data_IF_107862716278
#
_entry.id   IF_107862716278
#
_cell.length_a   1.000
_cell.length_b   1.000
_cell.length_c   1.000
_cell.angle_alpha   90.00
_cell.angle_beta   90.00
_cell.angle_gamma   90.00
#
_symmetry.space_group_name_H-M   'P 1'
#
loop_
_entity.id
_entity.type
_entity.pdbx_description
1 polymer ?
#
# COMPACT_ATOMS: atom_id res chain seq x y z
N UNK A 1 -5.48 -3.38 6.01
CA UNK A 1 -4.20 -4.24 6.32
C UNK A 1 -3.42 -3.42 7.21
N UNK A 2 -2.49 -4.25 7.92
CA UNK A 2 -1.62 -3.41 9.05
C UNK A 2 0.16 -3.80 8.56
N UNK A 3 0.85 -3.51 9.24
CA UNK A 3 2.26 -3.47 9.35
C UNK A 3 2.86 -4.08 10.42
N UNK A 4 3.76 -5.44 9.95
CA UNK A 4 4.10 -5.87 11.48
C UNK A 4 5.81 -6.48 10.85
N UNK A 5 6.49 -6.94 11.73
CA UNK A 5 7.55 -7.43 11.71
C UNK A 5 7.70 -8.14 10.27
N UNK A 6 9.18 -7.93 9.41
CA UNK A 6 9.34 -8.63 8.84
C UNK A 6 9.69 -9.97 9.03
N UNK A 7 9.06 -11.26 8.28
CA UNK A 7 9.27 -12.06 8.51
C UNK A 7 9.37 -13.10 6.97
N UNK A 8 9.26 -12.09 5.94
CA UNK A 8 9.90 -12.87 4.71
C UNK A 8 8.33 -14.12 4.19
N UNK A 9 7.63 -13.96 5.16
CA UNK A 9 6.37 -14.75 4.16
C UNK A 9 5.34 -14.27 3.47
N UNK A 10 5.02 -15.28 2.10
CA UNK A 10 3.96 -14.72 0.96
C UNK A 10 3.13 -13.57 1.51
N UNK A 11 2.44 -13.21 2.73
CA UNK A 11 1.26 -12.62 3.41
C UNK A 11 2.40 -11.03 3.55
N UNK A 12 3.88 -11.13 3.54
CA UNK A 12 4.44 -9.55 2.97
C UNK A 12 5.01 -9.67 1.96
N UNK A 13 4.81 -10.52 0.86
CA UNK A 13 5.78 -10.19 -0.39
C UNK A 13 4.34 -9.81 -1.32
N UNK A 14 4.78 -8.70 -2.47
CA UNK A 14 3.56 -8.35 -3.31
C UNK A 14 4.25 -8.32 -4.56
N UNK A 15 3.75 -8.53 -5.84
CA UNK A 15 4.00 -8.06 -7.08
C UNK A 15 3.33 -7.29 -7.58
N UNK A 16 4.17 -6.06 -8.48
CA UNK A 16 4.02 -4.86 -8.99
C UNK A 16 3.52 -4.92 -10.27
N UNK A 17 2.48 -5.50 -10.70
CA UNK A 17 2.67 -5.30 -12.24
C UNK A 17 2.49 -4.31 -13.24
N UNK A 18 2.20 -4.34 -14.52
CA UNK A 18 2.35 -3.08 -15.27
C UNK A 18 1.78 -2.32 -15.70
N UNK A 19 0.40 -2.96 -14.95
CA UNK A 19 -1.01 -1.85 -14.77
C UNK A 19 -0.63 -0.73 -13.14
N UNK A 20 -0.40 -0.85 -13.09
CA UNK A 20 0.29 -0.40 -11.34
C UNK A 20 -0.40 -0.53 -10.26
N UNK A 21 -1.22 -1.73 -10.21
CA UNK A 21 -1.44 -2.58 -9.50
C UNK A 21 -0.25 -3.37 -8.71
N UNK A 22 -0.74 -3.20 -7.31
CA UNK A 22 0.09 -4.08 -6.25
C UNK A 22 -0.84 -5.23 -5.64
N UNK A 23 -0.16 -6.17 -6.21
CA UNK A 23 -1.19 -7.62 -5.96
C UNK A 23 -0.57 -8.58 -4.70
N UNK A 24 -1.27 -9.06 -3.95
CA UNK A 24 -0.83 -9.70 -2.93
C UNK A 24 -0.31 -11.32 -3.23
N UNK A 25 0.96 -11.37 -2.92
CA UNK A 25 1.17 -13.18 -3.19
C UNK A 25 0.79 -14.08 -2.36
N UNK A 26 0.10 -13.77 -1.29
CA UNK A 26 -0.51 -14.87 -0.16
C UNK A 26 -1.99 -14.38 -0.46
N UNK A 27 -2.40 -14.17 -1.41
CA UNK A 27 -3.86 -13.76 -2.26
C UNK A 27 -3.67 -13.50 -3.82
N UNK A 28 -3.53 -14.22 -4.68
CA UNK A 28 -3.61 -14.39 -6.21
C UNK A 28 -4.89 -13.83 -6.80
N UNK A 29 -4.79 -12.95 -7.07
CA UNK A 29 -5.96 -12.19 -8.04
C UNK A 29 -6.47 -10.71 -6.85
N UNK A 30 -5.66 -10.59 -5.86
CA UNK A 30 -6.34 -9.59 -4.44
C UNK A 30 -5.14 -8.73 -5.02
N UNK A 31 -5.63 -7.20 -5.08
CA UNK A 31 -4.77 -6.10 -5.00
C UNK A 31 -5.04 -4.81 -4.10
N UNK A 32 -3.99 -4.06 -3.72
CA UNK A 32 -4.44 -3.39 -2.98
C UNK A 32 -5.28 -2.40 -2.87
N UNK A 33 -6.24 -1.43 -2.79
CA UNK A 33 -7.10 -1.08 -3.17
C UNK A 33 -7.10 0.20 -1.78
N UNK A 34 -7.13 1.51 -2.32
CA UNK A 34 -6.75 2.80 -2.04
C UNK A 34 -8.20 2.81 -0.87
N UNK A 35 -8.74 3.33 0.27
CA UNK A 35 -9.53 3.19 1.07
C UNK A 35 -11.23 3.12 0.24
N UNK A 36 -10.69 4.43 -0.09
CA UNK A 36 -11.96 5.39 -0.75
C UNK A 36 -12.78 6.08 0.28
N UNK A 37 -14.01 5.70 0.26
CA UNK A 37 -14.98 6.40 1.59
C UNK A 37 -14.70 5.20 3.33
N UNK A 38 -13.81 4.36 2.75
CA UNK A 38 -12.95 3.46 4.02
C UNK A 38 -12.32 4.12 4.66
N UNK A 39 -11.69 4.10 6.29
CA UNK A 39 -10.91 4.58 6.96
C UNK A 39 -9.44 3.66 6.59
N UNK A 40 -9.23 2.62 5.75
CA UNK A 40 -8.07 1.68 5.89
C UNK A 40 -7.82 0.94 4.47
N UNK A 41 -6.78 1.16 3.51
CA UNK A 41 -6.56 0.33 2.92
C UNK A 41 -6.98 -1.28 2.70
N UNK A 42 -6.99 -1.88 2.06
CA UNK A 42 -7.88 -3.22 1.94
C UNK A 42 -7.59 -3.99 0.75
N UNK A 43 -7.75 -5.06 0.74
CA UNK A 43 -7.71 -5.92 -0.59
C UNK A 43 -8.77 -6.12 -1.74
N UNK A 44 -8.55 -6.10 -2.64
CA UNK A 44 -10.19 -6.49 -3.28
C UNK A 44 -9.75 -6.71 -4.86
N UNK A 45 -10.61 -8.07 -5.12
CA UNK A 45 -10.05 -8.26 -6.53
C UNK A 45 -9.74 -7.54 -7.15
N UNK A 46 -8.64 -8.09 -8.15
CA UNK A 46 -7.51 -6.85 -9.20
C UNK A 46 -8.55 -6.69 -10.00
N UNK A 47 -8.87 -5.26 -10.60
CA UNK A 47 -9.81 -4.68 -11.59
C UNK A 47 -9.35 -3.71 -12.41
N UNK A 48 -8.03 -3.53 -12.39
CA UNK A 48 -7.76 -2.29 -12.89
C UNK A 48 -8.40 -0.96 -13.11
N UNK A 49 -8.98 -0.98 -11.77
CA UNK A 49 -9.70 0.57 -11.43
C UNK A 49 -8.76 1.09 -10.94
N UNK A 50 -9.45 2.69 -11.05
CA UNK A 50 -8.07 4.10 -10.30
C UNK A 50 -7.70 3.78 -9.30
N UNK A 51 -8.55 3.18 -8.19
CA UNK A 51 -8.40 3.03 -6.98
C UNK A 51 -7.52 2.43 -6.63
N UNK A 52 -6.67 1.18 -7.25
CA UNK A 52 -5.82 0.36 -7.46
C UNK A 52 -4.60 0.41 -8.30
N UNK A 53 -4.67 1.97 -8.68
CA UNK A 53 -3.37 2.26 -9.31
C UNK A 53 -2.10 2.87 -8.20
N UNK A 54 -1.21 2.49 -8.13
CA UNK A 54 0.19 3.03 -6.85
C UNK A 54 1.18 3.31 -7.99
N UNK A 55 1.71 4.49 -7.62
CA UNK A 55 2.89 4.90 -8.27
C UNK A 55 3.90 5.08 -7.27
N UNK A 56 4.89 3.79 -7.16
CA UNK A 56 6.17 3.74 -5.84
C UNK A 56 7.20 4.89 -6.37
N UNK A 57 7.73 6.35 -5.88
CA UNK A 57 7.95 7.10 -6.18
C UNK A 57 9.30 7.10 -5.55
N UNK A 58 10.11 8.11 -6.63
CA UNK A 58 11.68 8.14 -6.30
C UNK A 58 11.96 8.28 -4.46
N UNK A 59 11.28 9.48 -4.19
CA UNK A 59 10.97 9.92 -2.93
C UNK A 59 10.50 8.55 -1.64
N UNK A 60 10.23 7.87 -1.85
CA UNK A 60 10.05 6.64 -1.27
C UNK A 60 8.87 6.66 -0.70
N UNK A 61 7.74 7.66 -1.39
CA UNK A 61 5.80 7.64 -1.35
C UNK A 61 5.61 6.76 -2.32
N UNK A 62 4.64 6.38 -2.07
CA UNK A 62 3.60 5.18 -2.71
C UNK A 62 1.92 5.81 -2.95
N UNK A 63 2.01 6.77 -4.14
CA UNK A 63 0.65 7.66 -4.59
C UNK A 63 -0.31 7.02 -5.52
N UNK A 64 -1.89 7.52 -5.07
CA UNK A 64 -2.66 6.82 -5.70
C UNK A 64 -3.37 7.68 -6.69
N UNK A 65 -3.88 6.91 -7.96
CA UNK A 65 -4.63 8.04 -9.01
C UNK A 65 -5.62 8.86 -8.84
N UNK A 66 -6.42 8.64 -7.46
CA UNK A 66 -7.47 9.14 -6.88
C UNK A 66 -6.59 10.17 -5.59
N UNK A 67 -5.16 10.44 -5.57
CA UNK A 67 -4.96 11.20 -4.53
C UNK A 67 -4.85 10.20 -3.54
N UNK A 68 -3.72 11.36 -2.76
CA UNK A 68 -2.94 10.77 -1.42
C UNK A 68 -1.55 9.79 -1.51
N UNK A 69 -1.12 9.54 -0.42
CA UNK A 69 0.08 8.76 -0.31
C UNK A 69 -0.15 7.41 0.49
N UNK A 70 0.15 6.30 0.52
CA UNK A 70 0.22 4.88 1.52
C UNK A 70 0.64 5.82 2.90
N UNK A 71 -0.05 5.25 3.66
CA UNK A 71 0.80 5.95 5.01
C UNK A 71 0.20 4.85 6.19
N UNK A 72 1.14 4.83 7.31
CA UNK A 72 0.99 3.95 8.69
C UNK A 72 -0.19 5.15 9.44
N UNK A 73 -0.88 4.64 10.23
CA UNK A 73 -1.77 5.32 11.14
C UNK A 73 -1.81 4.30 12.75
N UNK A 74 -1.64 5.54 13.42
CA UNK A 74 -1.31 4.81 14.40
C UNK A 74 0.28 4.65 15.41
N UNK A 75 1.55 4.72 14.75
CA UNK A 75 2.49 4.51 14.87
C UNK A 75 3.22 3.76 14.01
N UNK A 76 4.24 3.18 14.56
CA UNK A 76 5.44 2.28 13.81
C UNK A 76 4.99 0.87 14.20
N UNK A 77 4.00 1.16 15.30
CA UNK A 77 4.03 -0.40 15.87
C UNK A 77 3.74 -1.82 15.16
N UNK A 78 3.90 -2.73 15.63
CA UNK A 78 3.28 -3.99 14.81
C UNK A 78 1.57 -3.80 14.97
N UNK A 79 1.27 -3.97 13.65
CA UNK A 79 -0.67 -3.60 13.78
C UNK A 79 -1.18 -2.71 13.13
N UNK A 80 -0.38 -1.90 13.42
CA UNK A 80 -0.80 -0.57 12.74
C UNK A 80 -1.42 -0.62 11.42
N UNK A 81 -2.43 0.32 11.20
CA UNK A 81 -3.20 0.35 10.02
C UNK A 81 -2.57 1.00 8.84
N UNK A 82 -2.95 0.77 7.70
CA UNK A 82 -2.37 0.96 6.26
C UNK A 82 -3.25 2.02 5.96
N UNK A 83 -3.35 2.70 5.70
CA UNK A 83 -4.46 4.29 5.02
C UNK A 83 -3.80 4.75 3.74
N UNK A 84 -4.19 5.90 3.75
CA UNK A 84 -3.72 7.14 2.18
C UNK A 84 -4.25 8.24 3.13
N UNK A 85 -3.29 9.24 2.44
CA UNK A 85 -2.89 11.13 3.72
C UNK A 85 -2.66 11.68 2.85
N UNK A 86 -2.40 12.78 2.52
CA UNK A 86 -2.26 13.76 1.84
C UNK A 86 -1.07 13.66 1.69
N UNK A 87 -0.17 13.86 0.23
CA UNK A 87 1.32 13.48 0.26
C UNK A 87 2.46 14.32 1.40
N UNK A 88 3.17 14.17 1.99
CA UNK A 88 4.32 15.04 2.96
C UNK A 88 5.33 14.03 2.68
N UNK A 89 6.78 14.95 1.98
CA UNK A 89 7.77 13.93 1.77
C UNK A 89 8.26 14.03 2.88
N UNK A 90 7.68 14.85 3.95
CA UNK A 90 8.61 14.83 5.34
C UNK A 90 7.95 13.61 6.47
N UNK A 91 7.26 13.09 5.69
CA UNK A 91 6.29 12.24 6.83
C UNK A 91 6.67 11.07 7.05
N UNK A 92 7.37 10.66 7.89
CA UNK A 92 8.30 9.12 7.96
C UNK A 92 6.97 7.83 7.64
N UNK A 93 6.04 8.43 8.00
CA UNK A 93 4.93 7.01 8.16
C UNK A 93 4.30 6.54 6.70
N UNK A 94 4.83 7.66 5.98
CA UNK A 94 4.42 7.76 4.26
C UNK A 94 5.41 6.90 3.51
N UNK A 95 6.58 6.76 4.22
CA UNK A 95 7.93 6.11 3.38
C UNK A 95 8.27 4.81 3.75
N UNK A 96 7.86 4.44 2.51
CA UNK A 96 8.02 3.10 1.84
C UNK A 96 9.84 2.29 0.95
N UNK A 97 10.11 1.31 1.76
CA UNK A 97 11.00 0.65 0.44
C UNK A 97 10.60 -0.61 0.04
N UNK A 98 10.77 -1.24 -0.89
CA UNK A 98 11.06 -2.41 -1.42
C UNK A 98 12.33 -3.38 -1.11
N UNK A 99 12.39 -4.57 -0.61
CA UNK A 99 13.34 -5.12 -0.23
C UNK A 99 13.23 -6.52 -0.76
N UNK A 100 14.24 -7.13 -1.75
CA UNK A 100 14.06 -8.44 -2.40
C UNK A 100 13.84 -9.69 -1.33
#
# INVERSE_FOLDING_TARGET
>A
MVINPCNGTDFQRWNVNGDREIESVAFPGECLQQPGESLWAKLNPCTNWISQHWTIQPNGQISNDLGGCLAVLGGPGPGAWVSTRWCNADAPEQQWDSVP
#
